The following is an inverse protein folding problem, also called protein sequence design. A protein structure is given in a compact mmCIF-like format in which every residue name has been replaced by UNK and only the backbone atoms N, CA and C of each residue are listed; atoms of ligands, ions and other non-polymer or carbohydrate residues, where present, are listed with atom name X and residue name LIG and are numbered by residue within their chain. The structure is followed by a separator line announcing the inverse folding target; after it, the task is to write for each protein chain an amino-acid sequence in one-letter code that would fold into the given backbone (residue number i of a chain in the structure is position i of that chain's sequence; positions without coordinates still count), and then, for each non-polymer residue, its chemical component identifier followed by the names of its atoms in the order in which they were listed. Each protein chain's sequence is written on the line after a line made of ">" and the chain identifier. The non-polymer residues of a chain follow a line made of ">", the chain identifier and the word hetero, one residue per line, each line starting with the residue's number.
data_IF_351235734475
#
_entry.id   IF_351235734475
#
_cell.length_a   1.000
_cell.length_b   1.000
_cell.length_c   1.000
_cell.angle_alpha   90.00
_cell.angle_beta   90.00
_cell.angle_gamma   90.00
#
_symmetry.space_group_name_H-M   'P 1'
#
loop_
_entity.id
_entity.type
_entity.pdbx_description
1 polymer ?
#
# COMPACT_ATOMS: atom_id res chain seq x y z
N UNK A 1 58.92 -8.25 0.02
CA UNK A 1 58.52 -7.37 -0.60
C UNK A 1 56.99 -7.31 -1.06
N UNK A 2 56.82 -6.11 -0.41
CA UNK A 2 54.84 -6.08 -0.43
C UNK A 2 54.05 -6.77 -1.39
N UNK A 3 53.03 -7.07 -1.45
CA UNK A 3 51.65 -7.50 -2.69
C UNK A 3 51.59 -6.55 -3.40
N UNK A 4 51.08 -6.50 -4.76
CA UNK A 4 50.76 -5.50 -5.25
C UNK A 4 49.15 -5.18 -4.73
N UNK A 5 49.17 -3.73 -4.68
CA UNK A 5 47.31 -3.50 -4.40
C UNK A 5 46.70 -3.87 -5.38
N UNK A 6 45.40 -4.40 -5.31
CA UNK A 6 44.33 -5.01 -6.08
C UNK A 6 43.80 -3.07 -6.33
N UNK A 7 42.89 -2.97 -7.85
CA UNK A 7 42.70 -1.76 -8.50
C UNK A 7 41.50 -1.47 -7.60
N UNK A 8 41.04 -0.20 -6.95
CA UNK A 8 40.20 0.21 -6.28
C UNK A 8 39.10 0.59 -7.97
N UNK A 9 38.05 -0.05 -7.61
CA UNK A 9 37.18 -0.08 -9.14
C UNK A 9 36.17 1.51 -8.43
N UNK A 10 36.75 1.74 -9.88
CA UNK A 10 36.29 3.28 -9.42
C UNK A 10 34.50 3.51 -9.69
N UNK A 11 34.07 2.59 -9.57
CA UNK A 11 32.12 2.32 -9.76
C UNK A 11 31.66 2.39 -8.69
N UNK A 12 32.29 2.12 -7.46
CA UNK A 12 31.68 2.74 -6.43
C UNK A 12 31.48 4.19 -6.13
N UNK A 13 31.99 5.13 -6.32
CA UNK A 13 32.11 6.52 -6.11
C UNK A 13 31.09 7.35 -7.71
N UNK A 14 30.45 6.67 -8.64
CA UNK A 14 30.08 7.41 -9.42
C UNK A 14 28.45 7.12 -9.20
N UNK A 15 28.45 6.00 -8.84
CA UNK A 15 26.83 5.72 -7.85
C UNK A 15 26.22 7.08 -6.59
N UNK A 16 27.44 7.52 -5.92
CA UNK A 16 27.48 8.16 -5.21
C UNK A 16 27.75 9.96 -5.84
N UNK A 17 28.18 10.15 -6.88
CA UNK A 17 27.82 11.36 -7.51
C UNK A 17 26.50 12.09 -7.12
N UNK A 18 26.34 12.97 -6.18
CA UNK A 18 25.17 13.77 -5.90
C UNK A 18 25.30 13.80 -4.71
N UNK A 19 25.40 12.73 -3.39
CA UNK A 19 25.19 12.16 -2.68
C UNK A 19 26.79 12.89 -1.53
N UNK A 20 27.28 13.74 -2.15
CA UNK A 20 27.81 15.10 -0.90
C UNK A 20 27.32 14.89 0.46
N UNK A 21 28.17 14.40 1.49
CA UNK A 21 27.90 14.78 3.00
C UNK A 21 27.74 16.16 3.19
N UNK A 22 26.98 17.08 2.71
CA UNK A 22 26.78 18.19 2.61
C UNK A 22 26.08 18.66 3.56
N UNK A 23 26.44 18.51 5.21
CA UNK A 23 25.39 18.90 6.20
C UNK A 23 24.43 17.55 6.87
N UNK A 24 23.86 17.79 7.66
CA UNK A 24 22.86 17.03 8.45
C UNK A 24 21.85 17.43 7.72
N UNK A 25 20.63 16.99 6.42
CA UNK A 25 20.00 17.63 6.11
C UNK A 25 18.55 17.39 7.02
N UNK A 26 18.79 16.61 7.72
CA UNK A 26 17.86 17.15 9.41
C UNK A 26 17.42 18.34 10.33
N UNK A 27 19.06 19.16 9.73
CA UNK A 27 19.16 20.29 10.89
C UNK A 27 19.08 21.15 10.02
N UNK A 28 18.38 21.60 9.00
CA UNK A 28 17.96 22.76 8.08
C UNK A 28 17.24 23.34 9.25
N UNK A 29 17.46 25.10 9.07
CA UNK A 29 16.69 26.01 9.84
C UNK A 29 16.83 27.44 8.77
N UNK A 30 15.28 28.06 8.18
CA UNK A 30 14.25 26.96 7.68
C UNK A 30 14.53 26.02 6.90
N UNK A 31 13.65 24.51 7.13
CA UNK A 31 13.34 23.87 6.08
C UNK A 31 13.15 24.17 5.21
N UNK A 32 14.01 23.87 3.90
CA UNK A 32 13.90 23.74 2.58
C UNK A 32 12.86 23.18 2.03
N UNK A 33 11.64 23.30 1.32
CA UNK A 33 10.64 22.68 0.35
C UNK A 33 11.16 21.36 -0.35
N UNK A 34 12.22 21.83 -0.52
CA UNK A 34 12.64 20.89 -1.59
C UNK A 34 13.96 19.80 -1.17
N UNK A 35 14.29 18.84 -0.56
CA UNK A 35 15.13 18.03 -0.16
C UNK A 35 16.59 17.61 -1.20
N UNK A 36 16.59 18.05 -1.86
CA UNK A 36 17.33 18.07 -3.26
C UNK A 36 17.11 19.33 -4.10
N UNK A 37 18.13 20.47 -3.80
CA UNK A 37 18.00 21.32 -4.76
C UNK A 37 18.39 21.37 -5.73
N UNK A 38 19.62 20.54 -5.94
CA UNK A 38 20.33 20.38 -7.60
C UNK A 38 19.33 19.61 -8.82
N UNK A 39 18.19 18.93 -8.30
CA UNK A 39 17.23 17.85 -8.51
C UNK A 39 17.82 16.46 -8.44
N UNK A 40 17.21 15.72 -8.73
CA UNK A 40 16.43 14.29 -8.16
C UNK A 40 16.94 13.63 -9.28
N UNK A 41 17.66 12.85 -10.00
CA UNK A 41 17.91 11.68 -10.24
C UNK A 41 17.19 9.96 -9.80
N UNK A 42 15.98 9.57 -10.52
CA UNK A 42 15.36 8.52 -10.22
C UNK A 42 16.43 7.15 -10.61
N UNK A 43 17.17 7.16 -11.70
CA UNK A 43 18.12 5.82 -11.67
C UNK A 43 18.98 6.13 -10.72
N UNK A 44 19.45 6.66 -9.68
CA UNK A 44 20.47 6.74 -8.33
C UNK A 44 19.87 6.91 -7.40
N UNK A 45 18.69 7.10 -6.94
CA UNK A 45 17.89 7.23 -5.84
C UNK A 45 16.82 6.72 -5.76
N UNK A 46 16.19 5.57 -6.55
CA UNK A 46 15.16 4.50 -5.88
C UNK A 46 15.51 3.44 -6.88
N UNK A 47 15.48 2.32 -6.29
CA UNK A 47 15.73 1.16 -6.76
C UNK A 47 14.50 0.58 -6.97
N UNK A 48 14.17 -0.39 -7.95
CA UNK A 48 13.08 -1.56 -8.49
C UNK A 48 13.50 -2.83 -8.74
N UNK A 49 14.71 -2.87 -8.76
CA UNK A 49 15.61 -4.48 -8.76
C UNK A 49 14.86 -5.90 -8.04
N UNK A 50 14.21 -5.44 -7.29
CA UNK A 50 13.32 -6.33 -6.55
C UNK A 50 11.64 -6.04 -6.41
N UNK A 51 11.41 -5.81 -7.38
CA UNK A 51 10.19 -5.06 -7.44
C UNK A 51 9.62 -6.26 -8.53
N UNK A 52 8.36 -6.79 -7.94
CA UNK A 52 6.99 -7.36 -9.22
C UNK A 52 5.92 -6.88 -9.43
N UNK A 53 5.13 -6.60 -10.33
CA UNK A 53 3.90 -6.51 -10.83
C UNK A 53 3.02 -7.60 -11.22
N UNK A 54 1.87 -7.52 -10.89
CA UNK A 54 0.40 -8.74 -10.83
C UNK A 54 -0.63 -7.84 -11.36
N UNK A 55 -0.55 -8.40 -12.99
CA UNK A 55 -1.20 -8.04 -13.88
C UNK A 55 -2.71 -9.01 -13.90
N UNK A 56 -3.57 -8.69 -13.76
CA UNK A 56 -4.91 -9.51 -13.96
C UNK A 56 -5.38 -9.14 -15.82
N UNK A 57 -5.19 -10.55 -16.61
CA UNK A 57 -5.37 -9.61 -18.14
C UNK A 57 -6.62 -10.23 -18.51
N UNK A 58 -7.34 -10.47 -17.37
CA UNK A 58 -9.26 -10.32 -17.85
C UNK A 58 -9.91 -8.76 -17.38
N UNK A 59 -8.90 -8.48 -16.47
CA UNK A 59 -9.01 -6.91 -16.25
C UNK A 59 -8.19 -6.14 -17.48
N UNK A 60 -9.08 -5.14 -17.80
CA UNK A 60 -8.57 -3.91 -18.80
C UNK A 60 -7.70 -2.74 -17.56
N UNK A 61 -8.45 -2.59 -16.68
CA UNK A 61 -7.87 -1.93 -15.43
C UNK A 61 -6.86 -1.99 -15.32
N UNK A 62 -6.49 -3.05 -14.87
CA UNK A 62 -5.27 -4.18 -14.22
C UNK A 62 -4.17 -4.10 -15.15
N UNK A 63 -4.59 -4.65 -16.63
CA UNK A 63 -3.71 -4.26 -17.79
C UNK A 63 -3.50 -2.61 -17.82
N UNK A 64 -3.98 -1.35 -17.77
CA UNK A 64 -3.63 -0.27 -18.18
C UNK A 64 -2.95 0.50 -17.25
N UNK A 65 -3.09 -0.32 -15.78
CA UNK A 65 -2.82 0.45 -14.61
C UNK A 65 -1.09 -0.20 -14.49
N UNK A 66 -1.43 -1.65 -14.68
CA UNK A 66 -0.11 -2.58 -14.34
C UNK A 66 1.01 -1.93 -15.66
N UNK A 67 0.74 -1.91 -17.02
CA UNK A 67 1.96 -1.43 -17.67
C UNK A 67 2.01 -0.43 -17.78
N UNK A 68 1.20 0.77 -17.53
CA UNK A 68 1.79 2.22 -16.90
C UNK A 68 3.10 2.27 -15.89
N UNK A 69 2.23 1.79 -14.78
CA UNK A 69 3.70 1.26 -14.18
C UNK A 69 5.04 0.75 -14.61
N UNK A 70 4.62 -0.60 -14.85
CA UNK A 70 6.15 -0.93 -15.58
C UNK A 70 6.63 -0.26 -16.39
N UNK A 71 5.99 0.42 -17.25
CA UNK A 71 6.62 1.77 -18.55
C UNK A 71 7.22 2.47 -17.69
N UNK A 72 6.77 3.16 -16.56
CA UNK A 72 6.74 4.25 -15.88
C UNK A 72 8.00 3.63 -14.78
N UNK A 73 8.52 2.77 -14.80
CA UNK A 73 9.36 2.89 -13.37
C UNK A 73 10.27 1.70 -14.05
N UNK A 74 10.44 1.15 -15.66
CA UNK A 74 10.89 0.35 -16.15
C UNK A 74 11.48 -1.13 -15.71
N UNK A 75 10.58 -1.78 -14.95
CA UNK A 75 10.01 -2.74 -14.38
C UNK A 75 10.36 -3.75 -15.57
N UNK A 76 11.60 -4.98 -15.16
CA UNK A 76 11.75 -6.04 -16.34
C UNK A 76 10.72 -6.62 -16.70
N UNK A 77 10.71 -7.36 -17.63
CA UNK A 77 9.51 -8.66 -18.56
C UNK A 77 9.16 -10.01 -17.44
N UNK A 78 10.79 -10.19 -16.72
CA UNK A 78 10.72 -11.80 -15.97
C UNK A 78 9.60 -11.20 -15.22
N UNK A 79 9.91 -9.88 -14.23
CA UNK A 79 9.27 -9.29 -12.96
C UNK A 79 7.31 -9.00 -13.12
N UNK A 80 6.68 -9.20 -14.32
CA UNK A 80 5.24 -9.05 -14.76
C UNK A 80 4.72 -10.23 -15.03
N UNK A 81 4.32 -10.66 -13.56
CA UNK A 81 3.00 -11.85 -13.45
C UNK A 81 1.62 -11.72 -13.68
N UNK A 82 1.89 -12.79 -14.95
CA UNK A 82 0.52 -12.37 -15.83
C UNK A 82 -0.46 -13.47 -15.17
N UNK A 83 -2.05 -13.09 -14.56
CA UNK A 83 -3.09 -14.32 -14.72
C UNK A 83 -3.81 -13.86 -16.10
N UNK A 84 -3.53 -14.78 -16.39
CA UNK A 84 -3.94 -15.01 -18.45
C UNK A 84 -5.44 -16.20 -18.06
N UNK A 85 -5.82 -16.93 -17.33
CA UNK A 85 -6.96 -17.64 -17.40
C UNK A 85 -8.02 -17.05 -18.03
N UNK A 86 -8.34 -17.66 -18.85
CA UNK A 86 -10.30 -17.19 -19.38
C UNK A 86 -11.20 -16.89 -18.33
N UNK A 87 -11.33 -18.02 -17.14
CA UNK A 87 -11.88 -17.58 -16.17
C UNK A 87 -11.06 -16.79 -14.89
N UNK A 88 -10.43 -16.31 -15.17
CA UNK A 88 -9.95 -15.27 -14.05
C UNK A 88 -11.12 -14.43 -13.41
N UNK A 89 -11.39 -14.12 -12.02
CA UNK A 89 -12.56 -13.22 -11.64
C UNK A 89 -12.02 -11.30 -12.12
N UNK A 90 -12.82 -10.76 -12.29
CA UNK A 90 -12.56 -9.44 -12.49
C UNK A 90 -13.06 -8.26 -11.43
N UNK A 91 -14.27 -9.15 -10.52
CA UNK A 91 -14.80 -8.15 -8.98
C UNK A 91 -13.70 -8.02 -8.26
N UNK A 92 -14.50 -6.81 -7.54
CA UNK A 92 -13.31 -6.50 -5.96
C UNK A 92 -13.91 -7.65 -4.89
N UNK A 93 -14.46 -8.98 -5.12
CA UNK A 93 -14.57 -9.67 -3.56
C UNK A 93 -14.77 -10.78 -4.93
N UNK A 94 -13.67 -11.85 -4.63
CA UNK A 94 -13.96 -13.23 -4.89
C UNK A 94 -13.93 -14.28 -3.53
N UNK A 95 -14.67 -15.78 -4.03
CA UNK A 95 -14.38 -16.27 -2.99
C UNK A 95 -13.19 -17.28 -3.03
N UNK A 96 -12.62 -17.39 -1.40
CA UNK A 96 -11.07 -18.54 -1.30
C UNK A 96 -11.08 -19.20 -2.40
N UNK A 97 -12.21 -20.50 -2.87
CA UNK A 97 -11.53 -20.98 -4.08
C UNK A 97 -11.60 -20.54 -5.57
N UNK A 98 -12.28 -18.88 -5.86
CA UNK A 98 -11.38 -18.39 -6.63
C UNK A 98 -10.09 -17.65 -6.73
N UNK A 99 -9.66 -17.46 -5.62
CA UNK A 99 -8.31 -16.90 -4.61
C UNK A 99 -7.65 -17.86 -5.62
N UNK A 100 -7.61 -19.39 -4.72
CA UNK A 100 -6.99 -20.31 -4.50
C UNK A 100 -6.88 -20.76 -6.62
N UNK A 101 -7.44 -21.08 -7.03
CA UNK A 101 -7.53 -21.29 -8.51
C UNK A 101 -7.10 -20.35 -9.22
N UNK A 102 -7.25 -19.22 -9.01
CA UNK A 102 -7.07 -18.08 -10.35
C UNK A 102 -5.72 -17.18 -10.09
N UNK A 103 -5.61 -16.65 -8.50
CA UNK A 103 -4.30 -16.28 -8.00
C UNK A 103 -3.52 -17.06 -7.54
N UNK A 104 -3.61 -17.45 -6.48
CA UNK A 104 -2.87 -17.67 -5.44
C UNK A 104 -1.62 -19.35 -5.91
N UNK A 105 -2.33 -19.98 -6.99
CA UNK A 105 -2.11 -21.64 -7.60
C UNK A 105 -1.05 -21.13 -8.37
N UNK A 106 -1.48 -20.18 -9.65
CA UNK A 106 -0.67 -19.72 -10.65
C UNK A 106 0.39 -18.85 -9.97
N UNK A 107 -0.01 -17.73 -8.76
CA UNK A 107 1.54 -17.00 -8.14
C UNK A 107 2.68 -18.16 -8.43
N UNK A 108 1.88 -18.90 -7.07
CA UNK A 108 2.83 -19.94 -6.71
C UNK A 108 3.87 -20.86 -7.57
N UNK A 109 2.85 -21.15 -8.85
CA UNK A 109 3.33 -21.47 -9.82
C UNK A 109 4.40 -20.90 -10.79
N UNK A 110 4.18 -20.13 -10.84
CA UNK A 110 5.50 -18.50 -11.52
C UNK A 110 6.51 -18.43 -10.41
N UNK A 111 6.09 -18.18 -9.48
CA UNK A 111 7.18 -18.10 -8.34
C UNK A 111 8.34 -19.27 -8.69
N UNK A 112 7.75 -20.50 -8.21
CA UNK A 112 8.61 -21.54 -8.48
C UNK A 112 9.30 -21.84 -9.73
N UNK A 113 8.60 -21.19 -10.87
CA UNK A 113 9.35 -21.08 -12.56
C UNK A 113 10.20 -19.98 -12.23
N UNK A 114 10.47 -18.85 -11.95
CA UNK A 114 11.12 -17.83 -11.69
C UNK A 114 12.69 -17.80 -11.42
N UNK A 115 13.88 -17.18 -12.06
CA UNK A 115 14.56 -17.71 -12.08
C UNK A 115 15.60 -16.31 -12.05
N UNK A 116 15.40 -15.16 -11.60
CA UNK A 116 16.27 -13.57 -11.87
C UNK A 116 16.35 -13.49 -10.56
N UNK A 117 16.62 -11.81 -9.80
CA UNK A 117 17.14 -11.65 -8.56
C UNK A 117 15.59 -11.84 -7.70
N UNK A 118 16.06 -11.68 -6.39
CA UNK A 118 15.18 -11.50 -5.16
C UNK A 118 13.85 -10.32 -5.74
N UNK A 119 12.94 -11.37 -4.70
CA UNK A 119 11.80 -10.44 -4.86
C UNK A 119 11.12 -9.86 -3.72
N UNK A 120 10.95 -8.29 -2.96
CA UNK A 120 10.66 -7.75 -2.39
C UNK A 120 9.12 -7.76 -2.13
N UNK A 121 9.11 -6.78 -3.22
CA UNK A 121 8.27 -5.98 -3.30
C UNK A 121 6.70 -6.75 -4.68
N UNK A 122 5.29 -6.40 -4.28
CA UNK A 122 4.68 -6.86 -5.22
C UNK A 122 3.33 -5.38 -5.30
N UNK A 123 3.40 -5.51 -6.55
CA UNK A 123 2.21 -4.13 -7.43
C UNK A 123 1.22 -4.56 -7.50
N UNK A 124 0.37 -4.98 -6.70
CA UNK A 124 -1.34 -4.78 -7.14
C UNK A 124 -1.78 -3.97 -8.00
N UNK A 125 -2.75 -3.63 -8.42
CA UNK A 125 -3.30 -2.69 -9.22
C UNK A 125 -5.32 -3.22 -9.52
N UNK A 126 -5.48 -1.74 -9.54
CA UNK A 126 -7.76 -1.82 -9.53
C UNK A 126 -7.90 -2.73 -10.79
N UNK A 127 -8.39 -3.88 -11.05
CA UNK A 127 -8.88 -4.91 -11.42
C UNK A 127 -8.15 -6.75 -10.99
N UNK A 128 -6.86 -6.43 -9.89
CA UNK A 128 -6.48 -7.61 -9.53
C UNK A 128 -7.92 -7.21 -8.07
N UNK A 129 -8.61 -8.26 -7.68
CA UNK A 129 -9.76 -8.39 -6.66
C UNK A 129 -8.79 -7.78 -5.07
N UNK A 130 -9.93 -6.99 -5.19
CA UNK A 130 -9.83 -6.31 -3.95
C UNK A 130 -9.69 -7.40 -2.37
N UNK A 131 -10.93 -8.09 -2.06
CA UNK A 131 -11.20 -8.47 -0.73
C UNK A 131 -11.50 -10.12 -1.20
N UNK A 132 -11.38 -10.76 -0.39
CA UNK A 132 -11.35 -12.47 -0.42
C UNK A 132 -12.81 -12.75 0.84
N UNK A 133 -13.75 -13.07 0.35
CA UNK A 133 -15.23 -13.45 0.63
C UNK A 133 -15.12 -14.95 1.23
N UNK A 134 -15.55 -15.04 2.42
CA UNK A 134 -15.48 -16.58 3.29
C UNK A 134 -16.19 -16.53 4.00
N UNK A 135 -15.95 -17.20 5.37
CA UNK A 135 -16.75 -17.24 6.95
C UNK A 135 -15.93 -16.69 7.40
N UNK A 136 -14.96 -17.13 8.62
CA UNK A 136 -14.00 -16.69 9.28
C UNK A 136 -12.91 -16.06 8.58
N UNK A 137 -12.75 -16.54 7.96
CA UNK A 137 -11.39 -16.71 7.41
C UNK A 137 -11.42 -15.87 6.49
N UNK A 138 -12.21 -14.89 5.98
CA UNK A 138 -12.81 -13.15 4.97
C UNK A 138 -11.08 -12.42 5.12
N UNK A 139 -10.49 -12.13 3.88
CA UNK A 139 -9.51 -11.50 3.70
C UNK A 139 -9.17 -10.13 3.09
N UNK A 140 -8.15 -9.50 2.98
CA UNK A 140 -7.46 -8.61 1.51
C UNK A 140 -6.75 -9.38 0.76
N UNK A 141 -6.88 -9.01 -0.44
CA UNK A 141 -6.24 -9.83 -1.57
C UNK A 141 -5.02 -9.75 -1.07
N UNK A 142 -4.58 -8.30 -0.37
CA UNK A 142 -3.20 -8.03 -0.62
C UNK A 142 -2.35 -8.84 0.01
N UNK A 143 -3.18 -8.72 1.48
CA UNK A 143 -2.31 -9.76 2.94
C UNK A 143 -2.32 -10.79 2.46
N UNK A 144 -2.72 -11.91 1.57
CA UNK A 144 -2.82 -13.26 1.30
C UNK A 144 -1.86 -13.52 0.39
N UNK A 145 -1.81 -12.65 -0.94
CA UNK A 145 -0.74 -12.94 -1.94
C UNK A 145 0.34 -12.51 -1.09
N UNK A 146 0.66 -11.75 0.15
CA UNK A 146 2.12 -11.86 0.79
C UNK A 146 2.88 -12.77 0.80
N UNK A 147 1.79 -13.78 1.54
CA UNK A 147 2.46 -14.94 2.22
C UNK A 147 3.19 -15.87 1.20
N UNK A 148 2.47 -15.79 -0.70
CA UNK A 148 2.80 -16.80 -0.76
C UNK A 148 4.20 -17.18 -1.41
N UNK A 149 4.15 -18.47 -0.81
CA UNK A 149 5.92 -19.26 -0.72
C UNK A 149 7.11 -18.97 -0.26
N UNK A 150 6.33 -18.12 1.06
CA UNK A 150 7.28 -17.48 2.00
C UNK A 150 6.95 -18.16 3.86
N UNK A 151 7.66 -17.82 4.47
CA UNK A 151 7.50 -18.83 5.97
C UNK A 151 6.38 -18.66 6.39
N UNK A 152 4.93 -17.73 6.25
CA UNK A 152 3.88 -17.52 6.80
C UNK A 152 3.10 -18.10 5.29
N UNK A 153 3.61 -19.12 4.44
CA UNK A 153 2.69 -19.75 3.52
C UNK A 153 1.47 -20.96 4.04
N UNK A 154 1.21 -21.36 5.09
CA UNK A 154 0.73 -21.68 5.68
C UNK A 154 -0.30 -21.11 6.64
N UNK A 155 -0.49 -19.88 6.48
CA UNK A 155 -1.57 -18.99 7.17
C UNK A 155 -2.03 -18.60 6.12
N UNK A 156 -2.08 -18.95 5.01
CA UNK A 156 -3.28 -18.55 4.25
C UNK A 156 -4.64 -19.18 4.07
N UNK A 157 -5.49 -17.98 4.39
CA UNK A 157 -6.64 -18.55 4.66
C UNK A 157 -6.62 -19.29 6.17
N UNK A 158 -6.13 -18.59 7.03
CA UNK A 158 -6.31 -19.03 8.50
C UNK A 158 -7.28 -18.29 9.03
N UNK A 159 -7.74 -18.14 10.21
CA UNK A 159 -8.50 -17.18 11.38
C UNK A 159 -7.48 -16.25 11.93
N UNK A 160 -8.11 -15.46 12.43
CA UNK A 160 -7.46 -14.23 13.20
C UNK A 160 -6.23 -13.84 12.50
N UNK A 161 -5.26 -13.41 13.21
CA UNK A 161 -3.91 -12.46 12.74
C UNK A 161 -3.02 -13.60 13.54
N UNK A 162 -1.69 -13.33 12.51
CA UNK A 162 -0.17 -13.45 13.40
C UNK A 162 0.85 -12.47 13.01
N UNK A 163 1.47 -12.69 13.57
CA UNK A 163 2.62 -11.57 14.17
C UNK A 163 4.11 -11.99 13.36
N UNK A 164 4.61 -10.84 12.40
CA UNK A 164 6.14 -10.49 11.96
C UNK A 164 6.98 -9.69 12.81
N UNK A 165 8.06 -10.14 12.78
CA UNK A 165 8.97 -8.97 13.04
C UNK A 165 9.58 -7.32 12.48
N UNK A 166 8.83 -7.30 11.64
CA UNK A 166 9.05 -6.64 10.64
C UNK A 166 7.95 -5.03 11.12
N UNK A 167 9.21 -4.01 10.72
CA UNK A 167 8.01 -2.60 11.09
C UNK A 167 8.81 -1.90 12.01
N UNK A 168 8.39 -0.74 12.47
CA UNK A 168 8.66 0.56 13.75
C UNK A 168 8.03 -0.25 14.96
N UNK A 169 6.85 -0.86 15.14
CA UNK A 169 5.97 -1.82 16.00
C UNK A 169 6.90 -3.13 16.69
N UNK A 170 7.89 -3.77 16.20
CA UNK A 170 8.35 -5.02 16.38
C UNK A 170 9.36 -4.58 17.65
N UNK A 171 9.44 -3.73 18.14
CA UNK A 171 10.52 -3.25 19.27
C UNK A 171 11.79 -3.80 19.15
N UNK A 172 12.21 -3.79 17.99
CA UNK A 172 13.86 -4.04 17.53
C UNK A 172 14.26 -2.58 16.80
N UNK A 173 15.47 -2.49 16.39
CA UNK A 173 15.79 -1.10 15.49
C UNK A 173 15.15 -1.40 14.24
N UNK A 174 14.40 -0.59 13.39
CA UNK A 174 14.23 -0.60 12.16
C UNK A 174 15.46 -1.25 11.11
N UNK A 175 15.85 -1.78 10.23
CA UNK A 175 16.00 -2.46 9.07
C UNK A 175 15.72 -1.77 8.00
N UNK A 176 16.17 -2.09 6.60
CA UNK A 176 15.59 -2.06 5.22
C UNK A 176 14.75 -3.69 5.34
N UNK A 177 14.18 -3.58 4.20
CA UNK A 177 13.13 -5.23 4.14
C UNK A 177 13.96 -5.68 3.27
N UNK A 178 13.52 -7.43 3.49
CA UNK A 178 13.80 -8.46 2.65
C UNK A 178 13.28 -9.61 3.25
N UNK A 179 12.65 -10.49 2.01
CA UNK A 179 11.68 -11.45 2.00
C UNK A 179 12.29 -12.63 2.50
N UNK A 180 13.44 -12.52 2.29
CA UNK A 180 14.41 -13.90 3.07
C UNK A 180 14.54 -13.47 4.54
N UNK A 181 14.97 -11.93 4.61
CA UNK A 181 14.59 -11.96 6.83
C UNK A 181 13.68 -12.21 7.42
N UNK A 182 12.18 -11.40 6.50
CA UNK A 182 10.99 -11.82 6.78
C UNK A 182 9.91 -12.72 6.43
N UNK A 183 10.20 -13.21 5.68
CA UNK A 183 9.26 -14.41 5.03
C UNK A 183 8.03 -14.44 4.20
N UNK A 184 8.25 -13.09 3.92
CA UNK A 184 6.61 -12.44 3.19
C UNK A 184 7.25 -11.51 2.30
N UNK A 185 6.33 -10.95 1.40
CA UNK A 185 6.11 -9.62 0.24
C UNK A 185 5.58 -8.27 1.13
N UNK A 186 6.21 -7.32 0.80
CA UNK A 186 5.39 -6.27 0.54
C UNK A 186 4.74 -5.83 -0.23
N UNK A 187 3.40 -6.18 -0.03
CA UNK A 187 1.94 -5.71 -1.10
C UNK A 187 1.78 -4.21 -1.24
N UNK A 188 1.97 -3.56 -2.20
CA UNK A 188 1.68 -2.13 -2.56
C UNK A 188 -0.09 -2.26 -3.91
N UNK A 189 -0.64 -0.96 -3.73
CA UNK A 189 -1.65 -1.19 -4.43
C UNK A 189 -1.91 -0.23 -5.22
N UNK A 190 -1.71 0.08 -6.24
CA UNK A 190 -1.77 0.82 -7.03
C UNK A 190 -3.57 1.32 -7.72
N UNK A 191 -4.12 2.14 -6.97
CA UNK A 191 -5.38 1.87 -7.13
C UNK A 191 -5.71 3.58 -7.07
N UNK A 192 -7.37 3.37 -7.44
CA UNK A 192 -8.16 4.60 -7.68
C UNK A 192 -9.60 3.95 -7.98
N UNK A 193 -10.89 5.16 -8.50
CA UNK A 193 -11.77 5.37 -8.84
C UNK A 193 -12.14 5.23 -10.47
N UNK A 194 -11.57 5.89 -11.13
CA UNK A 194 -11.22 5.51 -12.26
C UNK A 194 -10.05 5.13 -12.56
N UNK A 195 -9.74 4.62 -14.01
CA UNK A 195 -7.91 4.08 -14.25
C UNK A 195 -7.26 5.48 -14.15
N UNK A 196 -8.18 6.67 -15.01
CA UNK A 196 -7.00 8.12 -14.83
C UNK A 196 -6.86 8.27 -13.27
N UNK A 197 -7.57 8.16 -12.26
CA UNK A 197 -7.01 8.75 -10.87
C UNK A 197 -5.99 7.44 -10.42
N UNK A 198 -5.54 6.34 -11.15
CA UNK A 198 -4.67 5.25 -10.85
C UNK A 198 -3.51 6.05 -11.32
N UNK A 199 -3.62 5.92 -12.72
CA UNK A 199 -2.70 6.80 -13.79
C UNK A 199 -1.83 8.16 -13.07
N UNK A 200 -2.73 9.02 -12.72
CA UNK A 200 -2.69 10.19 -11.98
C UNK A 200 -1.70 10.01 -10.83
N UNK A 201 -1.86 8.98 -9.75
CA UNK A 201 -0.78 8.85 -8.85
C UNK A 201 0.51 8.62 -9.43
N UNK A 202 0.82 7.72 -10.64
CA UNK A 202 2.03 7.74 -10.99
C UNK A 202 3.11 8.84 -11.34
N UNK A 203 2.12 10.11 -12.08
CA UNK A 203 2.42 11.37 -12.61
C UNK A 203 3.09 12.09 -11.46
N UNK A 204 2.25 11.67 -10.51
CA UNK A 204 1.98 12.74 -8.98
C UNK A 204 3.45 11.93 -8.43
N UNK A 205 3.77 10.80 -7.77
CA UNK A 205 4.96 10.68 -7.47
C UNK A 205 6.23 10.90 -8.61
N UNK A 206 6.12 10.99 -9.63
CA UNK A 206 7.01 11.65 -10.75
C UNK A 206 7.64 13.10 -10.73
N UNK A 207 6.83 13.99 -10.15
CA UNK A 207 6.47 14.88 -10.43
C UNK A 207 6.95 15.53 -8.49
N UNK A 208 7.06 14.69 -7.48
CA UNK A 208 7.16 14.85 -5.94
C UNK A 208 8.46 14.67 -5.75
N UNK A 209 9.45 13.70 -6.21
CA UNK A 209 10.65 13.29 -6.08
C UNK A 209 11.41 14.77 -5.76
N UNK A 210 12.77 14.59 -4.77
CA UNK A 210 13.22 15.49 -3.88
C UNK A 210 12.45 16.76 -3.40
N UNK A 211 10.99 16.56 -3.43
CA UNK A 211 10.42 17.46 -2.59
C UNK A 211 10.07 17.31 -1.11
N UNK A 212 9.73 17.68 -0.32
CA UNK A 212 9.50 17.83 1.32
C UNK A 212 8.17 18.29 1.41
N UNK A 213 7.22 17.51 2.12
CA UNK A 213 5.53 17.64 2.63
C UNK A 213 5.45 17.79 3.95
N UNK A 214 4.09 18.27 4.35
CA UNK A 214 3.67 18.04 5.66
C UNK A 214 3.26 16.45 6.01
N UNK A 215 3.14 15.62 7.10
CA UNK A 215 2.83 14.74 7.70
C UNK A 215 1.29 14.97 8.09
N UNK A 216 0.16 14.95 8.04
CA UNK A 216 -0.82 15.40 9.17
C UNK A 216 -1.04 13.72 9.51
N UNK A 217 -1.10 14.11 10.82
CA UNK A 217 -1.56 12.86 12.02
C UNK A 217 -2.54 13.37 12.55
N UNK A 218 -3.97 12.70 12.69
CA UNK A 218 -5.26 12.62 12.78
C UNK A 218 -5.95 12.29 14.11
N UNK A 219 -5.90 12.09 15.26
CA UNK A 219 -6.57 11.59 16.17
C UNK A 219 -7.69 11.48 16.41
N UNK A 220 -8.47 9.99 16.48
CA UNK A 220 -9.76 9.79 17.36
C UNK A 220 -9.81 10.18 18.67
N UNK A 221 -10.25 11.32 19.28
CA UNK A 221 -10.44 11.69 20.43
C UNK A 221 -11.30 10.88 21.32
N UNK A 222 -11.89 9.85 20.78
CA UNK A 222 -12.87 9.20 21.41
C UNK A 222 -12.34 7.25 21.40
N UNK A 223 -10.69 7.74 20.96
CA UNK A 223 -10.22 6.15 21.08
C UNK A 223 -9.19 5.69 21.97
N UNK A 224 -9.23 6.74 23.10
CA UNK A 224 -8.44 6.71 24.32
C UNK A 224 -8.36 5.02 25.10
N UNK A 225 -9.39 4.61 25.24
CA UNK A 225 -9.78 3.18 25.28
C UNK A 225 -9.39 1.92 25.00
N UNK A 226 -8.61 0.42 25.78
CA UNK A 226 -8.89 -0.73 25.59
C UNK A 226 -7.87 -0.65 24.06
N UNK A 227 -8.00 -2.02 22.97
CA UNK A 227 -6.90 -1.96 22.46
C UNK A 227 -7.43 -1.29 21.23
N UNK A 228 -8.10 -0.47 21.10
CA UNK A 228 -8.24 0.98 20.72
C UNK A 228 -7.28 2.04 20.67
N UNK A 229 -6.70 2.26 21.91
CA UNK A 229 -6.03 3.38 22.56
C UNK A 229 -4.28 3.00 21.90
N UNK A 230 -3.51 1.81 21.23
CA UNK A 230 -2.64 1.45 20.78
C UNK A 230 -2.56 2.18 19.43
N UNK A 231 -3.03 2.12 18.89
CA UNK A 231 -3.33 3.56 17.47
C UNK A 231 -3.76 5.07 17.58
N UNK A 232 -4.31 5.51 18.95
CA UNK A 232 -3.96 6.55 19.14
C UNK A 232 -2.38 7.12 19.51
N UNK A 233 -1.95 6.04 20.44
CA UNK A 233 -0.73 5.67 21.37
C UNK A 233 0.47 6.19 20.31
N UNK A 234 0.20 5.18 18.91
CA UNK A 234 1.04 5.04 17.46
C UNK A 234 1.25 6.23 17.64
N UNK A 235 0.07 7.27 16.84
CA UNK A 235 -0.09 8.63 16.17
C UNK A 235 0.88 9.97 17.22
N UNK A 236 1.21 9.63 18.80
CA UNK A 236 1.53 10.29 19.54
C UNK A 236 2.77 9.63 19.70
N UNK A 237 3.46 8.49 19.20
CA UNK A 237 4.55 8.33 18.82
C UNK A 237 5.53 9.17 17.49
N UNK A 238 4.64 8.78 16.42
CA UNK A 238 4.49 9.13 14.87
C UNK A 238 4.80 10.73 14.92
N UNK A 239 4.34 11.61 15.78
CA UNK A 239 4.54 12.92 16.02
C UNK A 239 6.09 13.16 16.70
N UNK A 240 5.80 12.56 17.86
CA UNK A 240 7.47 12.76 18.72
C UNK A 240 8.38 12.20 17.80
N UNK A 241 8.48 10.99 16.82
CA UNK A 241 9.46 10.48 15.98
C UNK A 241 9.55 11.88 15.02
N UNK A 242 8.83 11.94 14.24
CA UNK A 242 8.79 12.91 12.75
C UNK A 242 9.49 14.30 13.15
N UNK A 243 8.35 14.79 14.01
CA UNK A 243 8.56 16.13 14.15
C UNK A 243 9.73 16.42 15.87
N UNK A 244 9.92 15.68 16.76
CA UNK A 244 10.70 15.45 17.49
C UNK A 244 12.42 15.17 17.71
N UNK A 245 12.24 14.00 16.81
CA UNK A 245 13.34 13.42 16.68
C UNK A 245 14.11 13.66 14.92
N UNK A 246 13.31 13.89 14.22
CA UNK A 246 13.56 13.98 12.55
C UNK A 246 13.35 15.41 12.32
N UNK A 247 12.52 16.13 13.00
CA UNK A 247 12.94 17.85 12.57
C UNK A 247 12.28 17.64 11.21
N UNK A 248 10.88 17.06 10.72
CA UNK A 248 9.92 16.77 10.16
C UNK A 248 8.63 17.73 10.00
N UNK A 249 8.05 18.41 9.20
CA UNK A 249 6.72 19.32 9.22
C UNK A 249 5.27 17.76 9.61
N UNK A 250 4.98 18.21 10.46
CA UNK A 250 4.01 17.61 11.20
C UNK A 250 3.22 18.40 11.44
N UNK A 251 1.59 18.34 11.02
CA UNK A 251 0.43 18.95 11.82
C UNK A 251 -0.50 17.74 12.39
N UNK A 252 0.03 17.95 13.62
CA UNK A 252 -1.15 16.63 15.00
C UNK A 252 -2.43 17.77 15.01
N UNK A 253 -2.94 16.83 14.92
CA UNK A 253 -4.21 16.98 15.33
C UNK A 253 -4.91 16.41 16.23
N UNK A 254 -5.52 16.69 17.81
CA UNK A 254 -6.28 16.27 18.36
C UNK A 254 -7.63 16.73 19.08
N UNK A 255 -8.28 17.66 17.78
CA UNK A 255 -9.75 17.82 17.74
C UNK A 255 -10.76 16.84 17.28
N UNK A 256 -11.88 16.94 17.03
CA UNK A 256 -13.01 15.75 16.90
C UNK A 256 -13.13 16.01 15.31
N UNK A 257 -12.72 17.15 14.24
CA UNK A 257 -13.66 17.20 12.92
C UNK A 257 -12.06 16.72 11.86
N UNK A 258 -12.16 15.94 11.22
CA UNK A 258 -11.29 15.04 10.39
C UNK A 258 -10.64 16.52 9.27
N UNK A 259 -9.31 15.94 9.62
CA UNK A 259 -8.21 16.91 9.05
C UNK A 259 -8.29 17.16 7.08
N UNK A 260 -9.11 18.19 6.80
CA UNK A 260 -9.05 18.30 5.19
C UNK A 260 -8.59 19.51 4.98
N UNK A 261 -8.51 19.68 3.44
CA UNK A 261 -7.86 20.57 3.00
C UNK A 261 -6.47 21.36 3.01
N UNK A 262 -5.70 20.41 3.46
CA UNK A 262 -4.68 20.26 3.85
C UNK A 262 -3.86 20.24 1.96
N UNK A 263 -2.66 21.20 2.28
CA UNK A 263 -1.73 21.08 1.02
C UNK A 263 -0.07 20.90 1.24
N UNK A 264 0.28 20.51 0.59
CA UNK A 264 1.53 19.54 0.59
C UNK A 264 1.64 18.62 1.02
N UNK A 265 1.05 17.90 1.61
CA UNK A 265 0.99 16.68 2.17
C UNK A 265 1.67 15.69 1.42
N UNK A 266 2.63 14.93 2.09
CA UNK A 266 3.66 13.68 2.06
C UNK A 266 2.89 12.51 2.46
N UNK A 267 2.34 12.44 3.76
CA UNK A 267 1.89 11.02 4.56
C UNK A 267 0.51 11.92 5.41
N UNK A 268 -0.48 11.35 5.24
CA UNK A 268 -1.73 11.13 6.30
C UNK A 268 -2.10 10.11 6.84
N UNK A 269 -2.25 10.18 8.36
CA UNK A 269 -2.77 9.33 9.15
C UNK A 269 -3.80 9.30 9.74
N UNK A 270 -4.48 8.62 10.18
CA UNK A 270 -5.95 9.00 10.48
C UNK A 270 -7.00 7.96 10.28
N UNK A 271 -7.94 8.44 11.45
CA UNK A 271 -9.09 6.84 12.09
C UNK A 271 -10.01 6.78 10.62
N UNK A 272 -10.74 5.52 10.38
CA UNK A 272 -11.66 5.06 9.28
C UNK A 272 -13.27 5.04 10.23
N UNK A 273 -13.64 4.04 10.20
CA UNK A 273 -15.09 3.32 10.32
C UNK A 273 -15.06 3.61 11.86
N UNK A 274 -14.14 3.36 12.58
CA UNK A 274 -14.11 3.13 14.55
C UNK A 274 -14.25 5.16 14.49
N UNK A 275 -13.72 5.54 13.86
CA UNK A 275 -14.01 7.12 14.72
C UNK A 275 -14.98 7.63 14.92
N UNK A 276 -15.31 8.66 16.13
CA UNK A 276 -16.63 8.77 16.85
C UNK A 276 -17.28 9.55 16.01
N UNK A 277 -17.00 10.48 15.21
CA UNK A 277 -17.17 11.59 13.52
C UNK A 277 -17.29 10.88 13.03
N UNK A 278 -16.52 9.75 12.32
CA UNK A 278 -17.08 9.21 10.98
C UNK A 278 -18.44 9.56 10.63
N UNK A 279 -19.50 9.15 11.10
CA UNK A 279 -20.82 9.54 10.79
C UNK A 279 -21.09 11.03 10.35
N UNK A 280 -20.37 11.94 10.31
CA UNK A 280 -20.76 13.44 10.84
C UNK A 280 -20.69 14.08 9.06
N UNK A 281 -19.94 12.75 8.38
CA UNK A 281 -19.75 13.21 7.02
C UNK A 281 -18.60 14.75 6.60
N UNK A 282 -18.03 14.95 7.19
CA UNK A 282 -17.51 16.38 7.02
C UNK A 282 -16.45 15.96 5.71
N UNK A 283 -16.08 15.15 4.62
CA UNK A 283 -15.36 15.59 4.03
C UNK A 283 -16.42 15.84 2.62
N UNK A 284 -16.31 17.22 2.66
CA UNK A 284 -16.68 17.70 0.94
C UNK A 284 -16.41 17.13 -0.08
N UNK A 285 -15.66 16.12 0.08
CA UNK A 285 -14.63 14.95 -1.10
C UNK A 285 -15.14 13.57 -0.46
N UNK A 286 -16.22 13.16 0.47
CA UNK A 286 -16.19 11.82 1.29
C UNK A 286 -15.89 10.79 0.26
N UNK A 287 -15.27 10.93 -0.88
CA UNK A 287 -14.59 9.24 -1.69
C UNK A 287 -16.05 8.70 -2.56
N UNK A 288 -15.73 7.64 -2.37
CA UNK A 288 -16.91 6.43 -3.08
C UNK A 288 -18.11 6.16 -2.29
N UNK A 289 -18.30 6.77 -1.33
CA UNK A 289 -19.69 6.65 -0.47
C UNK A 289 -20.38 7.90 -0.43
N UNK A 290 -20.42 8.37 -1.75
CA UNK A 290 -21.04 9.70 -2.06
C UNK A 290 -22.82 8.47 -2.86
N UNK A 291 -23.88 8.44 -2.55
CA UNK A 291 -24.72 8.34 -3.08
C UNK A 291 -24.89 8.31 -4.18
N UNK A 292 -25.24 7.50 -5.27
CA UNK A 292 -25.33 7.47 -6.56
C UNK A 292 -25.93 5.83 -7.14
N UNK A 293 -27.66 6.29 -7.38
CA UNK A 293 -27.78 5.33 -7.90
C UNK A 293 -28.09 5.35 -9.52
N UNK A 294 -26.98 5.34 -10.53
CA UNK A 294 -26.06 4.99 -11.37
C UNK A 294 -25.17 3.93 -11.25
N UNK A 295 -24.45 3.62 -10.06
CA UNK A 295 -23.99 2.24 -9.62
C UNK A 295 -24.60 1.56 -8.80
N UNK A 296 -24.28 0.23 -9.01
CA UNK A 296 -24.57 -1.03 -9.04
C UNK A 296 -24.72 -1.05 -7.35
N UNK A 297 -23.59 -0.36 -6.43
CA UNK A 297 -23.47 -0.46 -5.03
C UNK A 297 -24.53 0.03 -4.43
N UNK A 298 -25.24 1.54 -5.29
CA UNK A 298 -25.80 2.29 -4.71
C UNK A 298 -24.91 3.72 -3.99
N UNK A 299 -23.19 3.32 -4.55
CA UNK A 299 -22.07 4.48 -4.33
C UNK A 299 -21.59 5.00 -5.29
N UNK A 300 -21.10 5.86 -5.50
CA UNK A 300 -20.31 6.46 -6.55
C UNK A 300 -18.90 6.03 -6.85
N UNK A 301 -18.43 5.26 -8.16
CA UNK A 301 -17.59 4.75 -7.87
C UNK A 301 -17.35 3.07 -7.69
N UNK A 302 -18.01 2.81 -7.12
CA UNK A 302 -17.95 0.90 -6.13
C UNK A 302 -18.52 0.50 -7.18
N UNK A 303 -18.26 -0.14 -8.06
CA UNK A 303 -18.67 -1.48 -8.43
C UNK A 303 -19.22 -2.57 -7.48
N UNK A 304 -20.15 -3.13 -6.85
CA UNK A 304 -20.44 -4.08 -6.42
C UNK A 304 -20.77 -5.15 -7.19
N UNK A 305 -19.98 -6.48 -7.59
CA UNK A 305 -20.26 -7.97 -7.94
C UNK A 305 -20.20 -8.87 -7.04
N UNK A 306 -21.44 -9.34 -7.32
CA UNK A 306 -20.97 -10.73 -6.32
C UNK A 306 -20.24 -11.51 -6.74
N UNK A 307 -19.38 -12.27 -5.45
CA UNK A 307 -18.94 -13.10 -5.84
C UNK A 307 -19.22 -14.86 -6.76
N UNK A 308 -18.77 -15.36 -7.06
CA UNK A 308 -19.42 -16.97 -7.88
C UNK A 308 -19.29 -17.74 -6.55
N UNK A 309 -20.51 -17.61 -5.99
CA UNK A 309 -20.30 -18.14 -4.77
C UNK A 309 -20.49 -19.96 -5.14
N UNK A 310 -19.32 -20.71 -4.64
CA UNK A 310 -19.70 -22.62 -4.21
C UNK A 310 -20.56 -22.88 -3.30
N UNK A 311 -21.12 -24.26 -3.68
CA UNK A 311 -21.74 -25.31 -2.65
C UNK A 311 -21.12 -24.94 -1.57
N UNK A 312 -21.93 -24.43 -0.40
CA UNK A 312 -21.39 -24.28 0.81
C UNK A 312 -20.98 -22.77 1.34
N UNK A 313 -20.52 -22.13 0.29
CA UNK A 313 -20.29 -20.90 0.64
C UNK A 313 -21.43 -19.46 1.18
N UNK A 314 -21.60 -19.15 2.14
CA UNK A 314 -22.73 -18.11 2.91
C UNK A 314 -22.27 -17.02 2.35
N UNK A 315 -23.10 -16.64 1.89
CA UNK A 315 -23.13 -15.18 1.24
C UNK A 315 -24.13 -13.74 1.67
N UNK A 316 -23.91 -13.36 3.50
CA UNK A 316 -24.78 -12.89 4.23
C UNK A 316 -24.16 -11.61 3.95
N UNK A 317 -25.20 -10.65 3.40
CA UNK A 317 -24.76 -9.02 3.66
C UNK A 317 -25.82 -8.81 5.55
N UNK A 318 -25.12 -8.47 6.15
CA UNK A 318 -25.77 -8.00 7.39
C UNK A 318 -25.55 -6.38 6.88
N UNK A 319 -26.63 -5.96 6.47
CA UNK A 319 -26.71 -4.46 6.26
C UNK A 319 -26.98 -4.05 7.40
N UNK A 320 -26.11 -3.04 8.18
CA UNK A 320 -26.89 -2.18 9.27
C UNK A 320 -28.03 -1.45 9.06
N UNK A 321 -28.76 -1.68 9.04
CA UNK A 321 -30.13 -1.18 9.35
C UNK A 321 -30.63 0.32 10.61
N UNK A 322 -29.22 0.12 11.08
CA UNK A 322 -29.35 1.62 12.06
C UNK A 322 -28.91 2.79 11.04
N UNK A 323 -29.48 3.55 10.51
CA UNK A 323 -29.21 5.11 9.48
C UNK A 323 -28.44 5.93 10.63
N UNK A 324 -27.10 5.38 10.00
CA UNK A 324 -26.09 6.32 10.13
C UNK A 324 -25.87 7.44 9.26
N UNK A 325 -25.58 8.83 9.43
CA UNK A 325 -26.00 10.09 8.35
C UNK A 325 -24.86 9.96 7.59
N UNK A 326 -25.36 9.69 6.11
CA UNK A 326 -24.55 8.98 4.86
C UNK A 326 -25.10 8.27 4.16
N UNK A 327 -26.58 7.41 4.92
CA UNK A 327 -27.29 6.61 4.04
C UNK A 327 -26.74 4.95 4.18
N UNK A 328 -25.61 4.61 4.10
CA UNK A 328 -25.52 3.15 4.92
C UNK A 328 -25.36 2.89 6.07
N UNK A 329 -25.68 1.46 6.49
CA UNK A 329 -24.45 1.03 7.54
C UNK A 329 -23.32 -0.05 7.28
N UNK A 330 -22.51 -0.30 7.99
CA UNK A 330 -21.60 -1.20 7.61
C UNK A 330 -22.57 -2.48 7.48
#
# INVERSE_FOLDING_TARGET
>A
MPNPEAPVTEIEDDIFQGFTVANDIWNETPLNPVAVPNGFNLTTAIDYSDVAVLINNKSEASRTIGWAFVTARNISADRVFIFDNSSNPTGETINRNQFNTYFLDPFKAMLSSYNGTDINYLVTTKGIPLRINGGNNKASFDQEIALAGGTYDSDIGADWWNTHDYGPLAGKQMKDFTRDEYGFFLVTRLTGYTVDTALELIEKANNSYGSRGMHVLDLATNRNDTGYKFWNDDLYVANSTLNGTMNLPVYFDEETEFVTNMSNVIGYASWGSNDGNWNKNYLANGGFDTLDSAWNSGSRYWNLSGPTVSAGDEFNWSYQTGTKQGGNGA
#
